data_IF_841797176628
#
_entry.id   IF_841797176628
#
_cell.length_a   1.000
_cell.length_b   1.000
_cell.length_c   1.000
_cell.angle_alpha   90.00
_cell.angle_beta   90.00
_cell.angle_gamma   90.00
#
_symmetry.space_group_name_H-M   'P 1'
#
loop_
_entity.id
_entity.type
_entity.pdbx_description
1 polymer ?
#
# COMPACT_ATOMS: atom_id res chain seq x y z
N UNK A 1 6.69 5.34 -17.07
CA UNK A 1 7.40 6.55 -15.88
C UNK A 1 7.15 7.79 -16.26
N UNK A 2 6.65 8.62 -17.33
CA UNK A 2 6.93 9.30 -17.80
C UNK A 2 5.62 10.19 -16.77
N UNK A 3 3.99 9.24 -16.80
CA UNK A 3 2.82 9.88 -16.25
C UNK A 3 3.25 9.50 -14.80
N UNK A 4 3.88 8.94 -14.16
CA UNK A 4 4.05 8.87 -12.75
C UNK A 4 4.72 10.14 -11.52
N UNK A 5 5.57 10.57 -12.85
CA UNK A 5 6.83 11.76 -12.41
C UNK A 5 5.07 13.32 -12.35
N UNK A 6 4.27 13.10 -13.55
CA UNK A 6 3.17 13.97 -13.36
C UNK A 6 1.93 13.77 -12.20
N UNK A 7 2.05 12.84 -12.09
CA UNK A 7 0.95 12.39 -11.11
C UNK A 7 1.36 13.06 -9.62
N UNK A 8 2.94 12.71 -9.39
CA UNK A 8 3.95 13.16 -8.23
C UNK A 8 3.69 14.57 -8.11
N UNK A 9 3.85 15.31 -9.04
CA UNK A 9 3.57 16.66 -9.24
C UNK A 9 2.73 17.15 -9.22
N UNK A 10 1.45 16.54 -9.37
CA UNK A 10 0.07 17.26 -9.50
C UNK A 10 0.20 17.11 -7.81
N UNK A 11 0.31 15.70 -7.25
CA UNK A 11 0.17 15.58 -5.78
C UNK A 11 0.79 16.31 -4.78
N UNK A 12 2.56 17.08 -5.37
CA UNK A 12 3.45 17.44 -4.15
C UNK A 12 2.54 19.28 -4.42
N UNK A 13 1.69 19.09 -5.61
CA UNK A 13 1.20 20.99 -6.08
C UNK A 13 0.03 20.95 -5.21
N UNK A 14 -0.55 20.06 -5.08
CA UNK A 14 -2.50 20.06 -4.24
C UNK A 14 -2.05 20.11 -2.86
N UNK A 15 -0.89 19.64 -2.54
CA UNK A 15 -0.21 19.82 -0.98
C UNK A 15 0.46 21.28 -0.74
N UNK A 16 0.88 21.91 -1.80
CA UNK A 16 1.37 23.23 -1.70
C UNK A 16 0.24 24.14 -1.47
N UNK A 17 -0.96 23.53 -2.07
CA UNK A 17 -2.28 24.84 -2.26
C UNK A 17 -3.17 25.46 -1.04
N UNK A 18 -2.66 24.06 0.09
CA UNK A 18 -3.25 24.32 1.28
C UNK A 18 -2.97 24.63 2.32
N UNK A 19 -3.58 25.73 2.99
CA UNK A 19 -3.40 26.83 3.97
C UNK A 19 -3.37 26.00 5.14
N UNK A 20 -2.23 25.94 6.14
CA UNK A 20 -1.98 25.93 7.56
C UNK A 20 -1.81 24.26 8.08
N UNK A 21 -0.33 24.48 8.41
CA UNK A 21 0.43 23.65 9.45
C UNK A 21 -0.65 23.60 10.83
N UNK A 22 -0.52 22.53 11.16
CA UNK A 22 -0.84 22.20 12.71
C UNK A 22 -0.32 20.96 13.33
N UNK A 23 0.18 21.15 14.38
CA UNK A 23 0.78 20.10 14.62
C UNK A 23 1.30 18.91 14.94
N UNK A 24 2.45 18.45 15.39
CA UNK A 24 2.66 17.16 14.30
C UNK A 24 2.65 16.20 15.56
N UNK A 25 1.90 16.47 16.85
CA UNK A 25 1.69 15.14 17.64
C UNK A 25 -0.03 16.01 18.22
N UNK A 26 -0.74 14.76 18.66
CA UNK A 26 -1.84 14.86 18.59
C UNK A 26 -2.98 14.00 19.14
N UNK A 27 -3.69 14.37 20.03
CA UNK A 27 -5.52 13.62 19.53
C UNK A 27 -6.34 14.08 19.09
N UNK A 28 -7.35 14.37 17.70
CA UNK A 28 -7.83 15.18 16.97
C UNK A 28 -9.46 14.65 17.20
N UNK A 29 -10.14 15.45 17.23
CA UNK A 29 -11.79 15.06 16.55
C UNK A 29 -12.28 16.09 15.62
N UNK A 30 -12.29 15.89 14.36
CA UNK A 30 -12.94 16.80 13.33
C UNK A 30 -13.44 16.23 12.22
N UNK A 31 -13.39 16.73 11.33
CA UNK A 31 -13.77 16.42 9.79
C UNK A 31 -12.62 15.87 8.87
N UNK A 32 -11.78 16.32 9.28
CA UNK A 32 -10.73 15.66 8.62
C UNK A 32 -9.70 16.16 9.42
N UNK A 33 -8.63 15.58 9.12
CA UNK A 33 -7.14 15.65 9.91
C UNK A 33 -6.12 15.37 8.97
N UNK A 34 -5.39 16.82 9.02
CA UNK A 34 -4.49 17.35 8.19
C UNK A 34 -2.99 17.69 8.79
N UNK A 35 -1.86 16.43 8.53
CA UNK A 35 -1.09 16.92 9.51
C UNK A 35 0.01 16.80 8.86
N UNK A 36 1.44 17.78 8.36
CA UNK A 36 2.64 18.30 7.92
C UNK A 36 3.87 18.37 8.87
N UNK A 37 4.51 17.86 9.01
CA UNK A 37 5.91 18.00 9.89
C UNK A 37 7.00 16.86 9.70
N UNK A 38 7.87 17.32 10.18
CA UNK A 38 8.99 15.78 10.26
C UNK A 38 9.16 14.92 10.98
N UNK A 39 8.39 14.74 11.85
CA UNK A 39 7.49 13.44 12.70
C UNK A 39 6.18 13.94 12.86
N UNK A 40 5.47 13.21 12.42
CA UNK A 40 3.85 13.19 12.54
C UNK A 40 3.08 11.78 13.25
N UNK A 41 3.05 12.19 14.78
CA UNK A 41 2.19 10.91 15.05
C UNK A 41 0.77 11.45 16.05
N UNK A 42 -0.17 10.90 15.18
CA UNK A 42 -1.79 11.17 15.39
C UNK A 42 -2.77 10.42 16.27
N UNK A 43 -3.41 10.40 16.95
CA UNK A 43 -4.31 9.99 17.35
C UNK A 43 -5.71 10.36 17.38
N UNK A 44 -6.88 9.71 17.11
CA UNK A 44 -8.10 10.64 17.36
C UNK A 44 -8.97 10.32 15.52
N UNK A 45 -9.77 10.18 15.61
CA UNK A 45 -11.11 10.50 14.72
C UNK A 45 -11.09 11.28 14.15
N UNK A 46 -11.50 11.45 12.12
CA UNK A 46 -12.47 11.96 11.51
C UNK A 46 -12.91 11.66 11.07
N UNK A 47 -14.08 12.62 10.63
CA UNK A 47 -15.44 11.96 9.69
C UNK A 47 -15.54 12.06 8.60
N UNK A 48 -13.71 11.90 8.08
CA UNK A 48 -13.61 12.10 6.43
C UNK A 48 -11.98 11.79 6.53
N UNK A 49 -11.62 12.50 5.89
CA UNK A 49 -10.03 12.50 5.29
C UNK A 49 -9.10 12.34 6.59
N UNK A 50 -8.01 11.78 6.68
CA UNK A 50 -6.78 11.69 6.90
C UNK A 50 -5.45 12.15 5.84
N UNK A 51 -5.23 13.05 6.30
CA UNK A 51 -3.46 13.55 5.47
C UNK A 51 -2.76 13.89 6.47
N UNK A 52 -1.34 13.23 6.00
CA UNK A 52 -0.18 13.02 6.59
C UNK A 52 0.81 13.22 6.09
N UNK A 53 1.59 14.01 5.99
CA UNK A 53 3.08 14.06 5.73
C UNK A 53 4.12 14.31 6.32
N UNK A 54 5.23 13.49 6.61
CA UNK A 54 6.66 13.79 7.03
C UNK A 54 7.74 12.62 6.66
N UNK A 55 8.64 12.61 7.79
CA UNK A 55 9.94 12.01 7.56
C UNK A 55 9.21 10.70 8.21
N UNK A 56 8.83 10.66 9.80
CA UNK A 56 8.25 9.35 10.48
C UNK A 56 6.92 9.79 10.58
N UNK A 57 5.64 8.81 10.60
CA UNK A 57 4.26 8.94 10.71
C UNK A 57 4.28 7.63 11.19
N UNK A 58 3.33 7.90 12.74
CA UNK A 58 2.47 7.00 13.47
C UNK A 58 1.20 7.42 12.89
N UNK A 59 0.37 6.43 12.28
CA UNK A 59 -1.22 7.43 12.48
C UNK A 59 -1.93 6.05 13.08
N UNK A 60 -2.26 6.28 14.53
CA UNK A 60 -3.62 5.63 14.87
C UNK A 60 -4.99 6.28 14.91
N UNK A 61 -4.87 7.15 13.67
CA UNK A 61 -6.06 7.72 13.48
C UNK A 61 -7.03 6.80 13.17
N UNK A 62 -8.50 7.33 13.18
CA UNK A 62 -9.71 6.57 12.34
C UNK A 62 -9.86 7.86 11.04
N UNK A 63 -10.62 7.05 10.22
CA UNK A 63 -11.35 8.11 9.35
C UNK A 63 -11.50 7.13 8.33
N UNK A 64 -12.31 8.00 6.73
CA UNK A 64 -12.73 7.19 5.75
C UNK A 64 -11.65 6.97 5.01
N UNK A 65 -10.71 7.99 4.78
CA UNK A 65 -9.89 7.80 3.61
C UNK A 65 -8.72 8.05 4.38
N UNK A 66 -7.52 7.33 3.83
CA UNK A 66 -5.93 7.67 4.35
C UNK A 66 -5.10 8.31 2.74
N UNK A 67 -4.53 9.47 3.15
CA UNK A 67 -3.55 9.50 1.92
C UNK A 67 -2.24 10.49 3.18
N UNK A 68 -1.60 9.49 2.55
CA UNK A 68 -0.29 9.25 3.68
C UNK A 68 1.15 9.39 2.96
N UNK A 69 1.83 10.39 3.23
CA UNK A 69 3.40 10.59 2.55
C UNK A 69 4.10 10.57 3.10
N UNK A 70 5.21 9.80 3.64
CA UNK A 70 6.68 9.52 4.31
C UNK A 70 7.33 8.81 4.28
N UNK A 71 8.76 8.95 4.62
CA UNK A 71 9.81 7.78 4.48
C UNK A 71 9.58 6.40 5.18
N UNK A 72 9.15 6.77 6.70
CA UNK A 72 8.74 5.63 7.78
C UNK A 72 7.55 5.52 8.01
N UNK A 73 6.34 4.99 7.66
CA UNK A 73 5.07 5.52 7.33
C UNK A 73 4.17 3.75 8.26
N UNK A 74 3.92 4.08 9.97
CA UNK A 74 3.11 3.02 10.69
C UNK A 74 1.46 3.79 10.56
N UNK A 75 0.94 2.77 10.18
CA UNK A 75 -0.73 2.65 10.27
C UNK A 75 -1.16 1.70 11.40
N UNK A 76 -1.32 2.05 12.27
CA UNK A 76 -2.33 1.39 13.27
C UNK A 76 -3.51 2.02 13.55
N UNK A 77 -4.23 3.07 12.74
CA UNK A 77 -6.01 3.06 13.17
C UNK A 77 -7.15 2.36 12.12
N UNK A 78 -7.85 3.14 11.76
CA UNK A 78 -8.91 2.36 11.32
C UNK A 78 -9.06 3.48 10.12
N UNK A 79 -8.86 2.87 8.78
CA UNK A 79 -9.74 3.98 7.28
C UNK A 79 -10.54 2.73 7.24
N UNK A 80 -11.94 3.81 6.65
CA UNK A 80 -13.07 2.89 6.70
C UNK A 80 -13.48 2.95 5.06
N UNK A 81 -12.37 3.69 4.59
CA UNK A 81 -12.76 3.29 2.79
C UNK A 81 -10.81 3.31 2.47
N UNK A 82 -10.78 3.35 1.29
CA UNK A 82 -9.45 3.68 0.80
C UNK A 82 -8.04 4.12 1.16
N UNK A 83 -7.32 3.25 1.41
CA UNK A 83 -5.92 4.08 2.01
C UNK A 83 -5.29 4.20 0.86
N UNK A 84 -4.56 5.43 0.39
CA UNK A 84 -2.67 5.27 -0.39
C UNK A 84 -1.75 6.17 0.54
N UNK A 85 -1.20 4.77 0.56
CA UNK A 85 0.24 5.33 1.14
C UNK A 85 1.58 5.52 0.55
N UNK A 86 2.06 6.24 0.45
CA UNK A 86 4.13 6.48 -0.39
C UNK A 86 4.67 6.71 1.07
N UNK A 87 5.89 5.65 0.75
CA UNK A 87 7.26 5.59 1.63
C UNK A 87 8.26 4.93 1.37
N UNK A 88 9.64 5.02 1.87
CA UNK A 88 10.85 4.06 1.90
C UNK A 88 9.79 2.72 2.30
N UNK A 89 9.59 3.04 4.17
CA UNK A 89 9.35 1.98 4.18
C UNK A 89 7.50 1.72 5.03
N UNK A 90 6.63 1.07 4.35
CA UNK A 90 5.60 1.44 4.99
C UNK A 90 4.85 0.24 5.86
N UNK A 91 4.42 0.46 7.04
CA UNK A 91 3.75 -0.59 7.83
C UNK A 91 2.38 -0.64 8.16
N UNK A 92 1.59 -1.63 7.45
CA UNK A 92 0.19 -1.91 8.34
C UNK A 92 0.18 -2.37 9.66
N UNK A 93 0.51 -1.98 10.89
CA UNK A 93 0.70 -2.62 11.78
C UNK A 93 -0.81 -3.33 12.24
N UNK A 94 -0.57 -4.39 13.24
CA UNK A 94 -1.38 -5.64 13.81
C UNK A 94 -2.83 -5.13 14.04
N UNK A 95 -2.75 -3.74 14.68
CA UNK A 95 -4.04 -3.20 15.23
C UNK A 95 -4.79 -2.49 13.68
N UNK A 96 -4.00 -2.47 12.83
CA UNK A 96 -4.30 -1.06 11.70
C UNK A 96 -5.20 -2.22 10.53
N UNK A 97 -6.50 -1.63 9.98
CA UNK A 97 -7.55 -1.95 9.43
C UNK A 97 -7.88 -0.78 8.08
N UNK A 98 -7.72 -1.50 6.88
CA UNK A 98 -7.92 -0.55 5.60
C UNK A 98 -9.33 -1.77 5.79
N UNK A 99 -10.65 -1.07 5.82
CA UNK A 99 -11.72 -1.55 5.30
C UNK A 99 -12.37 -1.73 4.09
N UNK A 100 -11.53 -1.30 2.85
CA UNK A 100 -11.56 -1.28 1.41
C UNK A 100 -10.10 -1.53 0.65
N UNK A 101 -9.68 -0.74 -0.09
CA UNK A 101 -8.61 -0.78 -0.98
C UNK A 101 -7.21 -0.45 -0.44
N UNK A 102 -6.19 -1.24 -0.36
CA UNK A 102 -4.93 -0.21 0.10
C UNK A 102 -3.98 -0.44 -1.25
N UNK A 103 -3.60 1.04 -1.46
CA UNK A 103 -3.12 1.43 -2.80
C UNK A 103 -1.72 1.78 -1.91
N UNK A 104 -0.29 1.50 -1.99
CA UNK A 104 0.62 1.38 -1.55
C UNK A 104 2.02 1.35 -2.60
N UNK A 105 2.94 2.43 -2.84
CA UNK A 105 4.28 2.61 -3.39
C UNK A 105 5.18 3.03 -2.06
N UNK A 106 6.28 1.80 -2.14
CA UNK A 106 7.30 2.01 -1.02
C UNK A 106 8.59 1.24 -1.78
N UNK A 107 9.90 0.98 -1.15
CA UNK A 107 10.58 0.58 -1.12
C UNK A 107 10.31 -0.41 -0.49
N UNK A 108 9.86 -0.90 0.65
CA UNK A 108 9.29 -1.93 1.04
C UNK A 108 7.89 -1.83 2.03
N UNK A 109 7.29 -3.09 2.04
CA UNK A 109 6.00 -2.99 2.40
C UNK A 109 6.05 -4.17 3.35
N UNK A 110 5.18 -3.65 4.65
CA UNK A 110 5.17 -4.74 5.72
C UNK A 110 3.61 -4.89 6.29
N UNK A 111 2.44 -5.82 6.10
CA UNK A 111 1.14 -5.79 6.19
C UNK A 111 1.27 -6.76 7.37
N UNK A 112 0.86 -5.97 8.91
CA UNK A 112 0.69 -7.26 9.85
C UNK A 112 -0.82 -7.28 10.22
N UNK A 113 -1.52 -6.08 9.56
CA UNK A 113 -3.01 -5.86 9.99
C UNK A 113 -4.20 -6.16 8.63
N UNK A 114 -4.98 -5.69 8.92
CA UNK A 114 -6.18 -6.03 7.80
C UNK A 114 -6.34 -5.64 6.99
N UNK A 115 -6.63 -6.16 5.63
CA UNK A 115 -7.16 -5.31 4.83
C UNK A 115 -8.63 -6.05 3.89
N UNK A 116 -9.54 -5.11 4.33
CA UNK A 116 -10.57 -6.18 3.99
C UNK A 116 -11.30 -5.90 2.31
N UNK A 117 -10.80 -5.75 1.82
CA UNK A 117 -10.58 -5.74 0.13
C UNK A 117 -9.36 -5.74 -0.48
N UNK A 118 -8.85 -5.26 -1.52
CA UNK A 118 -7.98 -5.10 -2.36
C UNK A 118 -6.62 -4.50 -1.68
N UNK A 119 -5.19 -5.51 -1.95
CA UNK A 119 -4.32 -4.39 -1.74
C UNK A 119 -3.71 -4.48 -3.19
N UNK A 120 -3.41 -3.32 -3.85
CA UNK A 120 -2.46 -2.52 -4.75
C UNK A 120 -1.10 -2.48 -4.49
N UNK A 121 -0.07 -3.16 -4.86
CA UNK A 121 1.73 -2.62 -4.02
C UNK A 121 2.27 -2.67 -5.12
N UNK A 122 3.27 -1.65 -5.20
CA UNK A 122 4.31 -1.75 -5.96
C UNK A 122 5.71 -0.95 -4.96
N UNK A 123 6.59 -2.08 -4.50
CA UNK A 123 7.53 -2.45 -3.88
C UNK A 123 8.90 -2.88 -4.23
N UNK A 124 10.00 -2.61 -4.00
CA UNK A 124 10.79 -3.73 -4.27
C UNK A 124 10.89 -4.97 -2.99
N UNK A 125 10.24 -4.88 -1.83
CA UNK A 125 10.21 -6.09 -0.59
C UNK A 125 8.92 -5.89 -0.68
N UNK A 126 7.89 -6.79 -0.17
CA UNK A 126 6.41 -6.96 0.38
C UNK A 126 6.65 -8.02 1.38
N UNK A 127 6.19 -7.83 2.83
CA UNK A 127 6.20 -9.18 3.52
C UNK A 127 4.81 -8.73 4.19
N UNK A 128 4.11 -10.07 3.90
CA UNK A 128 2.46 -10.06 4.40
C UNK A 128 2.96 -10.89 6.01
N UNK A 129 2.76 -10.30 6.34
CA UNK A 129 3.16 -11.04 8.12
C UNK A 129 1.99 -12.04 8.61
N UNK A 130 2.32 -12.62 9.59
CA UNK A 130 1.78 -13.88 10.53
C UNK A 130 0.41 -13.70 11.20
N UNK A 131 0.23 -12.36 11.36
CA UNK A 131 -1.44 -11.83 11.82
C UNK A 131 -2.32 -11.21 10.39
N UNK A 132 -1.39 -11.22 9.43
CA UNK A 132 -2.32 -10.69 8.03
C UNK A 132 -3.46 -11.23 7.77
N UNK A 133 -4.65 -10.43 7.69
CA UNK A 133 -6.02 -10.56 6.84
C UNK A 133 -6.36 -9.72 5.55
N UNK A 134 -5.84 -10.86 4.41
CA UNK A 134 -6.72 -9.77 3.46
C UNK A 134 -7.51 -10.87 2.74
N UNK A 135 -8.76 -9.41 2.90
CA UNK A 135 -9.96 -10.91 2.07
C UNK A 135 -10.37 -10.84 0.94
N UNK A 136 -10.11 -9.45 -0.22
CA UNK A 136 -9.54 -9.71 -1.79
C UNK A 136 -7.83 -9.90 -2.10
N UNK A 137 -8.11 -9.60 -3.35
CA UNK A 137 -6.76 -9.80 -4.16
C UNK A 137 -5.56 -9.03 -3.60
N UNK A 138 -4.37 -9.17 -3.72
CA UNK A 138 -3.53 -8.86 -4.03
C UNK A 138 -2.69 -8.78 -5.64
N UNK A 139 -2.68 -7.35 -5.43
CA UNK A 139 -2.09 -7.30 -6.81
C UNK A 139 -0.55 -6.15 -6.69
N UNK A 140 0.51 -7.01 -6.80
CA UNK A 140 2.08 -6.70 -6.73
C UNK A 140 3.24 -6.94 -7.69
N UNK A 141 3.21 -5.33 -7.76
CA UNK A 141 4.87 -5.48 -8.32
C UNK A 141 6.15 -5.29 -7.64
N UNK A 142 6.68 -6.50 -7.85
CA UNK A 142 7.53 -6.23 -6.78
C UNK A 142 9.31 -7.48 -6.80
N UNK A 143 10.26 -7.19 -6.52
CA UNK A 143 10.73 -7.72 -6.71
C UNK A 143 10.97 -8.90 -5.95
N UNK A 144 10.50 -8.70 -4.62
CA UNK A 144 10.32 -9.67 -3.38
C UNK A 144 9.20 -9.64 -2.63
N UNK A 145 8.34 -11.00 -2.99
CA UNK A 145 7.39 -11.42 -2.20
C UNK A 145 7.37 -12.01 -1.23
N UNK A 146 6.93 -12.09 0.15
CA UNK A 146 7.41 -13.38 0.94
C UNK A 146 5.66 -13.11 1.95
N UNK A 147 5.22 -14.02 1.58
CA UNK A 147 4.02 -14.06 2.64
C UNK A 147 4.06 -15.32 3.61
N UNK A 148 3.87 -15.03 4.65
CA UNK A 148 3.61 -15.83 5.77
C UNK A 148 2.71 -16.93 6.48
N UNK A 149 3.11 -18.36 6.49
CA UNK A 149 2.17 -19.47 6.53
C UNK A 149 1.00 -19.39 7.33
N UNK A 150 0.96 -18.51 8.26
CA UNK A 150 0.01 -18.29 8.86
C UNK A 150 -0.86 -16.55 8.38
N UNK A 151 -0.60 -16.11 7.74
CA UNK A 151 -1.93 -15.00 7.12
C UNK A 151 -2.82 -15.45 6.48
N UNK A 152 -3.47 -14.90 6.80
CA UNK A 152 -4.61 -15.46 5.98
C UNK A 152 -5.16 -14.94 4.60
N UNK A 153 -5.27 -15.08 3.43
CA UNK A 153 -5.04 -14.24 2.09
C UNK A 153 -6.19 -14.85 1.93
N UNK A 154 -7.60 -14.39 1.58
CA UNK A 154 -9.02 -15.15 0.80
C UNK A 154 -8.83 -15.23 -0.71
N UNK A 155 -8.70 -13.98 -1.07
CA UNK A 155 -8.39 -13.68 -2.63
C UNK A 155 -7.46 -14.35 -3.55
N UNK A 156 -6.92 -13.73 -4.79
CA UNK A 156 -6.35 -14.29 -5.57
C UNK A 156 -4.90 -13.32 -5.36
N UNK A 157 -3.56 -14.31 -5.63
CA UNK A 157 -2.27 -13.18 -5.33
C UNK A 157 -2.06 -13.43 -6.75
N UNK A 158 -1.88 -12.52 -7.22
CA UNK A 158 -1.31 -12.10 -8.54
C UNK A 158 -0.18 -11.31 -8.51
N UNK A 159 1.57 -11.32 -8.90
CA UNK A 159 2.51 -10.81 -8.64
C UNK A 159 3.67 -10.59 -10.49
N UNK A 160 4.14 -9.05 -10.01
CA UNK A 160 5.12 -9.43 -11.39
C UNK A 160 6.29 -9.13 -10.95
N UNK A 161 7.04 -9.85 -10.93
CA UNK A 161 8.31 -10.24 -10.44
C UNK A 161 9.73 -10.30 -11.14
N UNK A 162 10.84 -9.99 -11.14
CA UNK A 162 12.14 -9.90 -11.86
C UNK A 162 12.93 -11.18 -11.02
N UNK A 163 12.76 -11.22 -9.83
CA UNK A 163 12.86 -12.07 -9.17
C UNK A 163 12.05 -13.61 -8.32
N UNK A 164 12.97 -14.41 -8.12
CA UNK A 164 12.00 -15.93 -7.38
C UNK A 164 10.99 -15.20 -6.19
N UNK A 165 9.95 -15.47 -5.90
CA UNK A 165 8.99 -15.36 -4.88
C UNK A 165 8.67 -16.50 -3.97
N UNK A 166 8.54 -16.26 -2.64
CA UNK A 166 8.63 -17.03 -1.80
C UNK A 166 7.36 -17.29 -1.41
N UNK A 167 6.32 -17.74 -1.33
CA UNK A 167 4.85 -18.40 -1.31
C UNK A 167 4.73 -19.75 -0.31
N UNK A 168 4.33 -19.86 0.58
CA UNK A 168 4.00 -21.08 1.27
C UNK A 168 3.35 -21.98 0.26
N UNK A 169 3.45 -23.68 0.57
CA UNK A 169 2.20 -24.26 -0.34
C UNK A 169 1.18 -24.26 0.33
N UNK A 170 1.19 -24.00 1.81
CA UNK A 170 -0.05 -23.94 2.86
C UNK A 170 -0.89 -22.64 2.65
N UNK A 171 -0.84 -21.80 1.85
CA UNK A 171 -1.66 -20.79 1.44
C UNK A 171 -2.46 -21.31 0.39
N UNK A 172 -4.40 -21.24 1.53
CA UNK A 172 -5.11 -21.33 0.41
C UNK A 172 -5.91 -20.47 -0.44
N UNK A 173 -5.17 -20.04 -1.34
CA UNK A 173 -5.33 -18.79 -2.53
C UNK A 173 -4.64 -19.36 -3.70
N UNK A 174 -5.60 -18.67 -4.51
CA UNK A 174 -4.64 -19.00 -6.39
C UNK A 174 -3.89 -18.29 -6.20
N UNK A 175 -2.35 -18.57 -6.54
CA UNK A 175 -1.27 -17.65 -6.80
C UNK A 175 -1.30 -17.56 -8.65
N UNK A 176 -1.55 -16.36 -9.33
CA UNK A 176 -0.82 -15.96 -10.64
C UNK A 176 0.30 -15.29 -10.76
N UNK A 177 1.29 -15.81 -11.07
CA UNK A 177 2.71 -15.58 -11.78
C UNK A 177 2.61 -14.87 -13.10
N UNK A 178 3.18 -13.29 -13.23
CA UNK A 178 3.18 -12.85 -14.28
C UNK A 178 4.60 -12.47 -14.48
N UNK A 179 5.06 -13.57 -15.63
CA UNK A 179 6.15 -13.29 -15.71
C UNK A 179 6.97 -11.94 -16.38
N UNK A 180 7.48 -10.77 -16.11
CA UNK A 180 7.97 -9.31 -17.00
C UNK A 180 9.42 -10.19 -17.34
N UNK A 181 9.21 -10.19 -18.74
CA UNK A 181 10.16 -10.29 -19.33
C UNK A 181 11.21 -9.41 -19.53
N UNK A 182 11.99 -9.33 -19.27
CA UNK A 182 13.16 -8.34 -19.30
C UNK A 182 13.61 -8.20 -20.90
N UNK A 183 13.35 -6.59 -21.16
CA UNK A 183 13.27 -5.98 -22.76
C UNK A 183 14.92 -6.28 -23.36
N UNK A 184 15.71 -7.01 -22.35
CA UNK A 184 17.27 -6.97 -23.42
C UNK A 184 18.15 -8.54 -23.00
N UNK A 185 16.64 -9.72 -23.44
CA UNK A 185 16.98 -10.70 -24.28
C UNK A 185 15.69 -11.11 -24.98
N UNK A 186 16.60 -10.85 -26.24
CA UNK A 186 16.00 -11.75 -27.79
C UNK A 186 15.76 -13.09 -27.82
N UNK A 187 14.24 -13.71 -27.71
CA UNK A 187 14.35 -15.16 -28.49
C UNK A 187 14.03 -15.83 -26.92
N UNK A 188 12.86 -16.27 -26.81
CA UNK A 188 11.87 -17.54 -26.97
C UNK A 188 10.54 -17.37 -26.64
N UNK A 189 10.00 -17.71 -27.70
CA UNK A 189 8.63 -17.61 -27.41
C UNK A 189 8.03 -18.73 -26.20
N UNK A 190 7.04 -18.90 -25.50
CA UNK A 190 6.29 -20.05 -25.52
C UNK A 190 5.36 -19.02 -25.31
N UNK A 191 3.88 -19.49 -26.13
CA UNK A 191 2.65 -19.16 -26.64
C UNK A 191 1.63 -19.48 -25.26
N UNK A 192 1.59 -18.67 -24.32
CA UNK A 192 0.37 -18.86 -23.23
C UNK A 192 -0.96 -18.19 -23.97
N UNK A 193 -1.61 -19.09 -24.15
CA UNK A 193 -3.06 -18.76 -24.57
C UNK A 193 -3.58 -18.15 -23.31
N UNK A 194 -4.39 -17.13 -23.05
CA UNK A 194 -4.84 -16.79 -21.79
C UNK A 194 -5.15 -15.15 -22.03
N UNK A 195 -6.47 -14.99 -22.31
CA UNK A 195 -6.90 -14.16 -22.16
C UNK A 195 -6.58 -12.43 -21.88
N UNK A 196 -6.39 -11.38 -22.08
CA UNK A 196 -6.34 -10.16 -21.95
C UNK A 196 -6.90 -9.43 -20.16
N UNK A 197 -6.12 -8.93 -19.58
CA UNK A 197 -6.43 -8.13 -18.93
C UNK A 197 -5.42 -6.67 -19.37
N UNK A 198 -5.99 -5.71 -19.96
CA UNK A 198 -5.69 -4.62 -19.82
C UNK A 198 -5.76 -3.50 -18.87
N UNK A 199 -4.66 -3.86 -18.21
CA UNK A 199 -4.44 -2.49 -17.15
C UNK A 199 -4.44 -1.15 -18.10
N UNK A 200 -5.61 -0.59 -17.83
CA UNK A 200 -6.33 1.04 -18.01
C UNK A 200 -5.56 1.52 -16.77
N UNK A 201 -4.52 1.97 -16.84
CA UNK A 201 -3.36 3.20 -15.72
C UNK A 201 -4.04 4.41 -16.87
N UNK A 202 -4.90 5.04 -16.73
CA UNK A 202 -5.07 6.46 -17.28
C UNK A 202 -4.41 7.49 -16.47
#
# INVERSE_FOLDING_TARGET
MKNIKRVLAIFCLVILLIPTVIFATGSYSSDNIMVIDETVAVNGTANGLIMLCGNTISSNANGDYGFIAGREVNVSGNITRDAFIVGETVTIEQTGVINRDLYVCASKVIINGAVNRNVYVASSEVLVGDKAYIRGDIHSTTNKLVINETANVLGTVEYKSTTNVSIPEGIKTNVIAVEVKDKTNKTNTIDVQGELFGLLII
#
